data_IF_688461320804
#
_entry.id   IF_688461320804
#
_cell.length_a   1.000
_cell.length_b   1.000
_cell.length_c   1.000
_cell.angle_alpha   90.00
_cell.angle_beta   90.00
_cell.angle_gamma   90.00
#
_symmetry.space_group_name_H-M   'P 1'
#
loop_
_entity.id
_entity.type
_entity.pdbx_description
1 polymer ?
#
# COMPACT_ATOMS: atom_id res chain seq x y z
N UNK A 1 28.57 14.27 -11.04
CA UNK A 1 26.89 14.48 -10.25
C UNK A 1 27.11 13.95 -8.93
N UNK A 2 27.23 14.45 -7.93
CA UNK A 2 26.88 13.84 -6.55
C UNK A 2 25.88 13.50 -5.98
N UNK A 3 25.43 11.85 -6.17
CA UNK A 3 24.12 11.47 -5.77
C UNK A 3 23.53 12.45 -3.96
N UNK A 4 23.16 13.04 -4.30
CA UNK A 4 22.34 14.04 -3.13
C UNK A 4 21.21 12.61 -2.46
N UNK A 5 21.64 11.98 -1.42
CA UNK A 5 20.73 11.24 -0.56
C UNK A 5 19.82 12.10 0.26
N UNK A 6 18.99 11.44 0.06
CA UNK A 6 18.03 12.80 1.26
C UNK A 6 18.23 12.14 2.38
N UNK A 7 17.71 13.17 3.20
CA UNK A 7 18.41 13.53 4.51
C UNK A 7 17.80 12.39 5.58
N UNK A 8 18.32 11.57 6.26
CA UNK A 8 18.04 10.54 7.22
C UNK A 8 17.00 11.13 7.81
N UNK A 9 15.88 10.29 8.04
CA UNK A 9 14.73 10.57 8.58
C UNK A 9 15.40 10.80 10.33
N UNK A 10 14.45 12.04 10.65
CA UNK A 10 14.59 12.56 11.94
C UNK A 10 14.11 11.59 13.32
N UNK A 11 14.45 11.75 14.70
CA UNK A 11 14.22 10.99 15.66
C UNK A 11 12.42 11.41 15.84
N UNK A 12 11.31 10.81 16.14
CA UNK A 12 10.27 11.20 16.04
C UNK A 12 9.65 10.56 14.53
N UNK A 13 10.16 10.83 13.55
CA UNK A 13 9.22 10.80 12.14
C UNK A 13 9.22 8.92 12.10
N UNK A 14 8.04 9.04 11.46
CA UNK A 14 7.34 7.71 11.46
C UNK A 14 8.48 6.16 10.22
N UNK A 15 9.04 5.77 10.89
CA UNK A 15 9.68 4.68 10.38
C UNK A 15 9.02 3.68 9.70
N UNK A 16 7.95 3.41 10.47
CA UNK A 16 7.39 1.85 9.71
C UNK A 16 5.63 2.27 8.54
N UNK A 17 4.78 1.95 8.83
CA UNK A 17 3.43 1.84 7.67
C UNK A 17 3.10 3.41 7.49
N UNK A 18 3.35 4.06 6.13
CA UNK A 18 3.04 5.20 6.28
C UNK A 18 1.39 5.38 5.58
N UNK A 19 0.68 6.25 6.13
CA UNK A 19 -0.74 6.78 5.78
C UNK A 19 -0.76 8.62 5.51
N UNK A 20 -0.58 9.02 4.41
CA UNK A 20 -1.01 10.13 3.88
C UNK A 20 -2.46 10.57 4.05
N UNK A 21 -2.69 11.26 5.58
CA UNK A 21 -4.03 11.50 6.05
C UNK A 21 -5.30 10.68 5.34
N UNK A 22 -4.84 9.09 5.48
CA UNK A 22 -5.77 8.27 5.40
C UNK A 22 -6.30 7.81 3.91
N UNK A 23 -5.43 8.52 3.49
CA UNK A 23 -6.39 8.51 1.72
C UNK A 23 -5.20 7.93 0.80
N UNK A 24 -3.86 7.92 1.21
CA UNK A 24 -2.57 7.03 0.30
C UNK A 24 -2.42 5.98 1.76
N UNK A 25 -2.39 4.78 1.16
CA UNK A 25 -1.73 3.66 1.61
C UNK A 25 -0.56 3.10 1.20
N UNK A 26 0.72 3.25 1.80
CA UNK A 26 1.61 2.48 1.02
C UNK A 26 1.74 0.82 1.31
N UNK A 27 2.46 0.26 0.94
CA UNK A 27 2.23 -1.88 0.70
C UNK A 27 2.05 -2.04 1.84
N UNK A 28 2.68 -1.68 2.60
CA UNK A 28 2.92 -2.51 4.26
C UNK A 28 1.32 -2.21 4.64
N UNK A 29 1.04 -0.73 4.54
CA UNK A 29 -0.35 -0.25 5.36
C UNK A 29 -1.32 -1.09 4.50
N UNK A 30 -1.29 -1.31 3.20
CA UNK A 30 -2.59 -1.83 2.24
C UNK A 30 -1.97 -3.59 2.56
N UNK A 31 -1.12 -4.10 2.69
CA UNK A 31 -0.83 -5.68 2.77
C UNK A 31 -1.86 -5.58 4.17
N UNK A 32 -1.41 -4.98 5.10
CA UNK A 32 -1.82 -4.85 6.75
C UNK A 32 -3.56 -4.97 6.53
N UNK A 33 -3.77 -4.06 5.89
CA UNK A 33 -5.82 -4.69 5.74
C UNK A 33 -6.45 -5.76 4.89
N UNK A 34 -5.21 -5.87 4.58
CA UNK A 34 -5.88 -7.78 3.88
C UNK A 34 -5.15 -8.80 4.60
N UNK A 35 -4.55 -8.55 5.48
CA UNK A 35 -4.17 -9.93 6.40
C UNK A 35 -2.89 -10.53 5.61
N UNK A 36 -2.32 -9.74 4.73
CA UNK A 36 -1.24 -10.64 4.09
C UNK A 36 0.16 -9.98 4.33
N UNK A 37 1.38 -10.29 3.84
CA UNK A 37 2.43 -9.81 3.86
C UNK A 37 2.52 -8.81 2.43
N UNK A 38 3.43 -8.02 2.47
CA UNK A 38 3.41 -7.01 1.54
C UNK A 38 3.92 -7.38 -0.24
N UNK A 39 5.09 -8.48 0.14
CA UNK A 39 5.61 -9.60 -0.66
C UNK A 39 4.48 -9.99 -1.48
N UNK A 40 3.50 -10.75 -1.19
CA UNK A 40 2.13 -10.61 -1.08
C UNK A 40 1.07 -10.36 -2.24
N UNK A 41 1.43 -9.01 -1.59
CA UNK A 41 0.43 -7.65 -1.80
C UNK A 41 1.18 -7.71 -3.50
N UNK A 42 2.20 -7.72 -3.65
CA UNK A 42 3.03 -7.01 -4.83
C UNK A 42 3.17 -8.38 -5.79
N UNK A 43 3.27 -9.44 -4.85
CA UNK A 43 2.61 -10.38 -6.50
C UNK A 43 1.33 -10.69 -6.82
N UNK A 44 0.55 -10.31 -5.85
CA UNK A 44 -1.19 -10.56 -6.27
C UNK A 44 -1.31 -8.82 -6.95
N UNK A 45 -0.51 -7.89 -6.97
CA UNK A 45 -0.65 -6.72 -7.86
C UNK A 45 -0.27 -6.50 -9.43
N UNK A 46 1.09 -7.46 -9.53
CA UNK A 46 1.60 -7.79 -10.62
C UNK A 46 0.31 -8.89 -11.77
N UNK A 47 -0.70 -9.83 -11.02
CA UNK A 47 -1.33 -10.23 -11.36
C UNK A 47 -2.68 -9.97 -11.84
N UNK A 48 -2.95 -8.74 -11.38
CA UNK A 48 -3.86 -7.91 -11.10
C UNK A 48 -5.20 -8.23 -10.45
N UNK A 49 -4.43 -8.89 -9.24
CA UNK A 49 -5.33 -9.64 -7.95
C UNK A 49 -5.96 -8.65 -7.04
N UNK A 50 -5.32 -7.69 -6.77
CA UNK A 50 -5.30 -6.32 -5.67
C UNK A 50 -5.21 -4.77 -6.63
N UNK A 51 -5.42 -3.80 -6.12
CA UNK A 51 -5.52 -2.79 -6.44
C UNK A 51 -3.83 -2.26 -7.00
N UNK A 52 -3.85 -1.91 -8.02
CA UNK A 52 -2.24 -1.89 -8.72
C UNK A 52 -1.34 -0.55 -7.89
N UNK A 53 -0.38 -0.60 -7.36
CA UNK A 53 0.13 0.59 -6.58
C UNK A 53 1.18 1.71 -7.67
N UNK A 54 0.68 2.63 -7.05
CA UNK A 54 1.32 3.83 -8.05
C UNK A 54 2.61 4.97 -7.62
N UNK A 55 3.34 5.06 -8.48
CA UNK A 55 5.01 5.85 -7.52
C UNK A 55 3.94 7.19 -7.13
N UNK A 56 4.27 7.17 -5.47
CA UNK A 56 4.35 8.77 -5.59
C UNK A 56 5.88 9.14 -3.93
N UNK A 57 5.92 9.98 -4.41
CA UNK A 57 7.06 10.62 -3.56
C UNK A 57 8.45 9.16 -3.36
N UNK A 58 8.41 8.81 -4.71
CA UNK A 58 9.61 8.01 -4.38
C UNK A 58 9.36 6.48 -3.73
N UNK A 59 7.97 6.23 -3.26
CA UNK A 59 7.13 4.86 -3.00
C UNK A 59 6.59 4.30 -4.14
N UNK A 60 5.74 3.09 -3.18
CA UNK A 60 4.43 2.54 -3.87
C UNK A 60 3.59 2.31 -3.04
N UNK A 61 2.30 3.38 -3.18
CA UNK A 61 1.21 3.36 -2.60
C UNK A 61 0.29 3.57 -3.65
N UNK A 62 -0.53 3.07 -2.77
CA UNK A 62 -2.37 2.21 -3.19
C UNK A 62 -3.56 3.50 -2.52
N UNK A 63 -4.18 4.02 -3.40
CA UNK A 63 -5.55 5.27 -3.05
C UNK A 63 -5.86 4.29 -2.24
N UNK A 64 -6.72 4.41 -0.73
CA UNK A 64 -7.71 4.23 -0.05
C UNK A 64 -8.73 3.61 -0.34
N UNK A 65 -9.77 4.56 -1.32
CA UNK A 65 -10.77 4.71 -1.63
C UNK A 65 -10.85 3.16 -3.10
N UNK A 66 -9.87 2.99 -3.39
CA UNK A 66 -9.66 1.72 -4.72
C UNK A 66 -9.22 0.56 -4.12
N UNK A 67 -8.89 0.54 -3.02
CA UNK A 67 -8.41 -0.46 -2.21
C UNK A 67 -10.07 -0.85 -1.83
N UNK A 68 -10.87 0.10 -1.41
CA UNK A 68 -12.06 -0.37 -0.70
C UNK A 68 -13.03 -0.31 -1.50
N UNK A 69 -13.00 -0.10 -2.37
CA UNK A 69 -14.13 -0.14 -3.75
C UNK A 69 -13.42 -1.76 -4.41
N UNK A 70 -12.45 -2.18 -4.42
CA UNK A 70 -12.07 -3.49 -4.54
C UNK A 70 -12.61 -4.16 -3.72
N UNK A 71 -12.71 -4.07 -2.35
CA UNK A 71 -12.84 -4.96 -1.39
C UNK A 71 -14.59 -5.29 -1.52
N UNK A 72 -15.25 -3.95 -1.60
CA UNK A 72 -16.51 -4.16 -1.64
C UNK A 72 -17.19 -4.71 -3.29
N UNK A 73 -16.39 -5.15 -4.44
CA UNK A 73 -16.65 -5.36 -5.57
C UNK A 73 -15.87 -7.68 -5.34
N UNK A 74 -15.42 -7.70 -4.26
CA UNK A 74 -15.59 -9.17 -4.16
C UNK A 74 -16.77 -9.63 -3.60
N UNK A 75 -17.03 -10.95 -4.32
CA UNK A 75 -18.01 -11.62 -4.14
C UNK A 75 -18.41 -12.54 -2.78
N UNK A 76 -18.94 -11.97 -1.50
CA UNK A 76 -19.19 -11.93 -0.60
C UNK A 76 -19.68 -13.64 -0.70
N UNK A 77 -18.66 -14.27 -0.09
CA UNK A 77 -18.80 -16.40 0.05
C UNK A 77 -20.17 -16.31 0.39
N UNK A 78 -21.19 -17.19 -0.52
CA UNK A 78 -22.24 -17.58 0.22
C UNK A 78 -21.54 -18.19 1.01
N UNK A 79 -22.74 -17.87 2.61
CA UNK A 79 -22.18 -18.82 3.61
C UNK A 79 -22.90 -20.49 2.75
N UNK A 80 -22.47 -21.41 3.73
CA UNK A 80 -22.10 -22.70 3.24
C UNK A 80 -22.39 -23.18 4.71
#
# INVERSE_FOLDING_TARGET
MARVQPPPKRPGQQRGPRRIAGALLDIESAAAELGITARAYRARAQRGQVPVPRRFGGRLVVLRSELDRWLLELPMSKEF
#
